data_IF_998070629651
#
_entry.id   IF_998070629651
#
_cell.length_a   1.000
_cell.length_b   1.000
_cell.length_c   1.000
_cell.angle_alpha   90.00
_cell.angle_beta   90.00
_cell.angle_gamma   90.00
#
_symmetry.space_group_name_H-M   'P 1'
#
loop_
_entity.id
_entity.type
_entity.pdbx_description
1 polymer ?
#
# COMPACT_ATOMS: atom_id res chain seq x y z
N UNK A 1 4.42 -26.60 -4.55
CA UNK A 1 3.94 -26.05 -3.40
C UNK A 1 4.71 -24.89 -2.22
N UNK A 2 4.25 -23.79 -1.72
CA UNK A 2 5.11 -22.85 -0.92
C UNK A 2 5.31 -23.52 0.34
N UNK A 3 6.69 -23.75 0.98
CA UNK A 3 6.24 -24.03 2.66
C UNK A 3 5.65 -23.28 3.71
N UNK A 4 5.25 -24.38 4.68
CA UNK A 4 4.11 -23.66 5.54
C UNK A 4 5.43 -22.97 6.80
N UNK A 5 4.54 -22.29 7.41
CA UNK A 5 5.14 -21.17 8.48
C UNK A 5 4.46 -21.26 9.60
N UNK A 6 5.22 -21.07 10.31
CA UNK A 6 4.44 -20.99 12.14
C UNK A 6 3.87 -19.84 11.77
N UNK A 7 2.47 -20.21 12.79
CA UNK A 7 1.82 -19.08 13.39
C UNK A 7 2.64 -17.50 13.69
N UNK A 8 3.59 -17.76 14.60
CA UNK A 8 4.20 -16.95 15.41
C UNK A 8 5.20 -15.96 14.24
N UNK A 9 5.48 -16.32 13.03
CA UNK A 9 6.71 -15.71 12.46
C UNK A 9 5.05 -14.95 11.21
N UNK A 10 3.98 -15.40 11.43
CA UNK A 10 2.93 -14.39 10.41
C UNK A 10 2.51 -13.63 11.21
N UNK A 11 2.36 -13.29 13.15
CA UNK A 11 1.94 -12.51 14.21
C UNK A 11 3.13 -11.56 14.13
N UNK A 12 4.46 -11.47 13.34
CA UNK A 12 5.60 -10.41 13.74
C UNK A 12 5.14 -9.45 12.42
N UNK A 13 4.28 -10.27 11.36
CA UNK A 13 3.88 -9.05 10.56
C UNK A 13 2.94 -7.68 10.83
N UNK A 14 3.14 -7.14 11.16
CA UNK A 14 2.57 -5.82 11.30
C UNK A 14 1.38 -5.03 10.64
N UNK A 15 0.40 -5.52 10.03
CA UNK A 15 -0.32 -5.58 8.92
C UNK A 15 -1.68 -4.92 9.38
N UNK A 16 -1.82 -3.70 8.83
CA UNK A 16 -2.79 -2.40 9.19
C UNK A 16 -3.36 -2.05 7.94
N UNK A 17 -4.59 -1.22 8.26
CA UNK A 17 -6.01 -1.07 7.24
C UNK A 17 -5.40 0.60 7.25
N UNK A 18 -4.87 0.70 5.77
CA UNK A 18 -4.68 2.36 5.47
C UNK A 18 -5.70 2.77 4.70
N UNK A 19 -6.20 4.19 4.48
CA UNK A 19 -6.51 4.69 3.43
C UNK A 19 -5.95 5.40 2.47
N UNK A 20 -5.80 5.31 1.55
CA UNK A 20 -5.31 6.30 0.43
C UNK A 20 -5.86 7.66 0.67
N UNK A 21 -5.43 7.93 0.41
CA UNK A 21 -5.20 10.23 0.88
C UNK A 21 -4.72 10.85 -0.30
N UNK A 22 -3.99 10.44 -1.37
CA UNK A 22 -3.22 10.73 -2.24
C UNK A 22 -2.57 9.65 -3.20
N UNK A 23 -2.37 10.00 -4.58
CA UNK A 23 -2.34 9.08 -5.34
C UNK A 23 -1.40 10.50 -6.63
N UNK A 24 0.21 10.38 -6.70
CA UNK A 24 1.13 10.96 -7.76
C UNK A 24 1.70 9.88 -8.80
N UNK A 25 2.23 10.76 -9.73
CA UNK A 25 2.72 10.16 -10.60
C UNK A 25 4.82 10.00 -9.70
N UNK A 26 5.38 9.33 -10.17
CA UNK A 26 6.88 9.71 -9.96
C UNK A 26 7.81 9.82 -11.37
N UNK A 27 8.54 10.58 -11.58
CA UNK A 27 9.04 11.31 -12.53
C UNK A 27 10.26 10.40 -12.63
N UNK A 28 9.92 9.41 -14.02
CA UNK A 28 11.01 8.43 -14.53
C UNK A 28 10.69 7.19 -14.06
N UNK A 29 9.06 6.86 -13.73
CA UNK A 29 8.62 5.95 -13.21
C UNK A 29 7.03 5.80 -13.64
N UNK A 30 7.27 5.33 -15.14
CA UNK A 30 6.30 4.75 -15.86
C UNK A 30 5.30 4.13 -15.04
N UNK A 31 5.59 2.88 -14.10
CA UNK A 31 4.65 1.64 -13.75
C UNK A 31 4.47 1.82 -12.22
N UNK A 32 4.73 3.05 -11.68
CA UNK A 32 4.70 3.23 -10.32
C UNK A 32 4.06 4.35 -9.84
N UNK A 33 2.93 4.39 -9.11
CA UNK A 33 2.20 5.53 -8.40
C UNK A 33 3.06 5.44 -6.89
N UNK A 34 3.31 6.91 -6.39
CA UNK A 34 3.83 7.33 -4.99
C UNK A 34 2.19 7.69 -4.58
N UNK A 35 1.96 6.62 -3.53
CA UNK A 35 0.85 6.84 -2.53
C UNK A 35 0.63 7.52 -1.13
N UNK A 36 0.12 8.36 -0.37
CA UNK A 36 -0.12 8.80 0.55
C UNK A 36 -0.98 8.18 1.56
N UNK A 37 -0.62 6.90 2.11
CA UNK A 37 -1.85 6.31 2.77
C UNK A 37 -1.80 6.72 4.55
N UNK A 38 -2.96 7.26 4.49
CA UNK A 38 -3.39 7.48 6.14
C UNK A 38 -3.64 6.22 6.65
N UNK A 39 -3.07 5.82 8.28
CA UNK A 39 -3.13 4.94 9.21
C UNK A 39 -3.66 5.28 9.94
N UNK A 40 -4.99 6.28 10.44
CA UNK A 40 -5.62 6.76 11.63
C UNK A 40 -4.61 7.60 12.42
N UNK A 41 -4.52 7.39 13.44
CA UNK A 41 -3.79 7.91 14.67
C UNK A 41 -2.53 7.82 14.90
N UNK A 42 -2.12 6.39 13.96
CA UNK A 42 -0.15 6.31 13.58
C UNK A 42 0.36 6.81 12.38
N UNK A 43 -0.40 8.21 12.14
CA UNK A 43 -0.28 8.62 11.25
C UNK A 43 -0.58 8.47 9.67
N UNK A 44 0.44 9.01 8.92
CA UNK A 44 0.88 8.84 7.26
C UNK A 44 1.85 8.10 6.65
N UNK A 45 1.60 7.22 5.98
CA UNK A 45 2.99 6.46 5.27
C UNK A 45 2.45 6.78 3.08
N UNK A 46 4.38 7.18 3.13
CA UNK A 46 4.18 7.27 1.85
C UNK A 46 4.88 5.73 1.05
N UNK A 47 4.28 5.32 0.31
CA UNK A 47 4.64 4.23 -0.33
C UNK A 47 4.91 4.28 -1.86
N UNK A 48 5.75 3.32 -2.61
CA UNK A 48 5.76 3.25 -4.34
C UNK A 48 5.00 1.98 -4.26
N UNK A 49 3.82 2.25 -5.20
CA UNK A 49 3.41 0.66 -5.88
C UNK A 49 3.08 0.80 -7.53
N UNK A 50 3.54 -0.39 -7.81
CA UNK A 50 3.75 -0.80 -9.16
C UNK A 50 2.37 -1.15 -9.84
N UNK A 51 1.52 -0.71 -9.14
CA UNK A 51 -0.26 -0.70 -10.03
C UNK A 51 -0.75 0.31 -11.07
N UNK A 52 0.21 1.11 -11.53
CA UNK A 52 -0.35 2.02 -12.46
C UNK A 52 -0.68 1.61 -13.29
N UNK A 53 -0.71 -0.06 -13.97
CA UNK A 53 -1.03 -0.08 -15.02
C UNK A 53 -2.71 -1.11 -15.13
N UNK A 54 -2.84 -1.00 -13.39
CA UNK A 54 -4.49 -1.69 -13.00
C UNK A 54 -5.20 -0.70 -12.90
N UNK A 55 -4.76 0.02 -12.10
CA UNK A 55 -6.08 1.07 -11.44
C UNK A 55 -5.28 2.69 -11.62
N UNK A 56 -6.50 3.34 -12.07
CA UNK A 56 -6.10 4.72 -12.13
C UNK A 56 -6.30 5.53 -10.86
N UNK A 57 -5.95 6.64 -10.71
CA UNK A 57 -5.33 7.64 -9.58
C UNK A 57 -7.37 7.35 -8.43
N UNK A 58 -8.34 7.81 -9.86
CA UNK A 58 -9.40 7.81 -9.22
C UNK A 58 -10.06 6.90 -8.50
N UNK A 59 -9.38 5.37 -9.16
CA UNK A 59 -9.86 4.21 -8.42
C UNK A 59 -9.25 4.19 -6.98
N UNK A 60 -7.99 4.09 -6.75
CA UNK A 60 -7.58 4.34 -5.66
C UNK A 60 -7.65 5.57 -4.37
N UNK A 61 -8.34 6.49 -4.83
CA UNK A 61 -7.76 7.65 -3.77
C UNK A 61 -9.12 7.11 -2.94
N UNK A 62 -8.97 7.44 -1.55
CA UNK A 62 -10.25 6.92 -0.55
C UNK A 62 -10.12 5.48 -0.57
N UNK A 63 -9.58 4.76 -1.37
CA UNK A 63 -9.79 2.94 -1.20
C UNK A 63 -8.71 3.00 0.20
N UNK A 64 -9.35 1.57 1.13
CA UNK A 64 -8.67 1.27 2.23
C UNK A 64 -8.19 0.03 1.67
N UNK A 65 -6.38 -0.40 1.74
CA UNK A 65 -5.58 -1.52 2.20
C UNK A 65 -5.01 -1.74 3.02
N UNK A 66 -4.46 -3.30 2.53
CA UNK A 66 -3.72 -3.28 3.86
C UNK A 66 -2.30 -2.66 3.64
N UNK A 67 -1.69 -2.60 4.44
CA UNK A 67 0.13 -2.31 4.86
C UNK A 67 0.71 -2.88 5.44
N UNK A 68 1.95 -3.21 5.43
CA UNK A 68 3.16 -3.61 6.24
C UNK A 68 3.90 -2.47 6.91
#
# INVERSE_FOLDING_TARGET
MKQTINYSDFEKLDLRVGKIMKVEDIEGADKLYKLTVSLGELGERTICAGIKAHYTKKDLLKKKIIVI
#
